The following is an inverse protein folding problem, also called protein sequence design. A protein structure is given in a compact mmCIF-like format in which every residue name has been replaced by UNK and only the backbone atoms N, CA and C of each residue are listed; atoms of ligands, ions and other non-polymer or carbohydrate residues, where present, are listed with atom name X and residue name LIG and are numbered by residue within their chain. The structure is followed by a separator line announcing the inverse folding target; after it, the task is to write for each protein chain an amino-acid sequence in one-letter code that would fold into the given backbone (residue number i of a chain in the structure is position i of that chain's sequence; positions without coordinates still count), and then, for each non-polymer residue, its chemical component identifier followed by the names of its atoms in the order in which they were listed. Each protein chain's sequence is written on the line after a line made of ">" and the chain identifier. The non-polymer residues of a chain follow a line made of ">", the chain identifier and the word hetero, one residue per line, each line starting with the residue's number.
data_IF_679830752636
#
_entry.id   IF_679830752636
#
_cell.length_a   1.000
_cell.length_b   1.000
_cell.length_c   1.000
_cell.angle_alpha   90.00
_cell.angle_beta   90.00
_cell.angle_gamma   90.00
#
_symmetry.space_group_name_H-M   'P 1'
#
loop_
_entity.id
_entity.type
_entity.pdbx_description
1 polymer ?
#
# COMPACT_ATOMS: atom_id res chain seq x y z
N UNK A 1 18.36 0.90 19.29
CA UNK A 1 17.34 0.99 18.53
C UNK A 1 17.34 2.19 17.43
N UNK A 2 17.18 2.15 16.23
CA UNK A 2 16.96 2.78 14.84
C UNK A 2 15.79 3.45 14.62
N UNK A 3 16.11 4.67 13.90
CA UNK A 3 15.22 5.60 13.23
C UNK A 3 14.56 4.25 12.63
N UNK A 4 14.68 3.45 11.48
CA UNK A 4 13.64 2.63 10.80
C UNK A 4 12.78 2.09 11.69
N UNK A 5 13.19 1.21 12.77
CA UNK A 5 12.18 0.69 14.01
C UNK A 5 11.12 1.70 14.30
N UNK A 6 11.46 2.37 15.09
CA UNK A 6 10.31 3.55 15.21
C UNK A 6 9.62 4.01 14.21
N UNK A 7 10.20 4.42 13.29
CA UNK A 7 8.79 4.73 11.60
C UNK A 7 8.47 4.15 11.70
N UNK A 8 9.05 2.57 10.98
CA UNK A 8 7.95 1.70 10.75
C UNK A 8 7.19 0.86 12.21
N UNK A 9 7.45 1.17 13.67
CA UNK A 9 6.55 0.68 14.16
C UNK A 9 5.27 1.95 14.22
N UNK A 10 5.45 3.28 14.10
CA UNK A 10 4.64 4.12 13.58
C UNK A 10 3.66 4.15 12.61
N UNK A 11 4.24 3.40 11.19
CA UNK A 11 3.75 3.30 10.18
C UNK A 11 2.43 2.06 10.41
N UNK A 12 3.15 1.16 11.01
CA UNK A 12 1.92 0.00 11.80
C UNK A 12 0.80 0.61 12.20
N UNK A 13 0.88 1.39 13.36
CA UNK A 13 0.36 1.95 14.16
C UNK A 13 -1.16 3.02 13.33
N UNK A 14 -0.60 3.45 12.40
CA UNK A 14 -1.01 4.34 11.73
C UNK A 14 -1.96 3.68 10.77
N UNK A 15 -1.67 2.65 10.45
CA UNK A 15 -2.21 1.69 9.38
C UNK A 15 -3.48 0.96 10.31
N UNK A 16 -3.66 0.75 11.27
CA UNK A 16 -4.20 0.32 12.22
C UNK A 16 -5.77 1.06 12.81
N UNK A 17 -4.94 2.12 12.46
CA UNK A 17 -5.86 3.10 13.10
C UNK A 17 -6.56 3.90 11.84
N UNK A 18 -6.28 3.22 10.38
CA UNK A 18 -6.56 4.14 9.22
C UNK A 18 -6.22 5.46 8.71
N UNK A 19 -4.90 6.00 9.77
CA UNK A 19 -5.34 7.24 10.02
C UNK A 19 -3.78 7.45 8.77
N UNK A 20 -4.71 8.14 7.69
CA UNK A 20 -3.69 8.21 6.63
C UNK A 20 -2.69 8.99 6.57
N UNK A 21 -3.05 10.45 7.14
CA UNK A 21 -1.54 10.72 7.23
C UNK A 21 -0.20 10.86 8.03
N UNK A 22 -0.61 10.14 8.79
CA UNK A 22 0.63 10.05 10.22
C UNK A 22 0.97 8.13 9.17
N UNK A 23 0.27 7.78 8.63
CA UNK A 23 0.97 6.72 7.62
C UNK A 23 1.43 7.25 6.63
N UNK A 24 1.35 8.09 5.95
CA UNK A 24 2.05 8.65 4.60
C UNK A 24 3.78 9.27 4.93
N UNK A 25 3.47 10.01 6.80
CA UNK A 25 4.34 10.58 7.16
C UNK A 25 5.27 9.53 7.61
N UNK A 26 5.23 8.48 8.06
CA UNK A 26 5.75 7.37 8.51
C UNK A 26 6.79 7.07 7.35
N UNK A 27 6.04 6.46 6.36
CA UNK A 27 6.03 5.66 5.23
C UNK A 27 7.58 7.34 4.19
N UNK A 28 7.41 8.46 4.74
CA UNK A 28 8.50 9.10 4.01
C UNK A 28 9.70 8.88 4.64
N UNK A 29 9.74 8.38 6.08
CA UNK A 29 11.14 8.15 7.10
C UNK A 29 11.76 6.47 6.42
N UNK A 30 10.79 6.17 6.15
CA UNK A 30 11.18 4.89 5.75
C UNK A 30 12.00 4.53 4.09
N UNK A 31 13.36 4.37 4.03
CA UNK A 31 13.76 4.36 2.38
C UNK A 31 13.09 3.11 1.61
N UNK A 32 12.68 1.93 2.57
CA UNK A 32 12.30 0.67 1.80
C UNK A 32 11.44 0.84 2.08
N UNK A 33 9.99 0.29 2.07
CA UNK A 33 8.75 0.13 2.53
C UNK A 33 8.67 -1.91 2.06
N UNK A 34 8.68 -2.14 2.74
CA UNK A 34 8.01 -3.97 2.57
C UNK A 34 7.14 -4.04 1.44
N UNK A 35 7.11 -4.83 0.40
CA UNK A 35 6.12 -5.12 -0.32
C UNK A 35 4.26 -5.10 0.53
N UNK A 36 4.55 -5.68 1.18
CA UNK A 36 3.45 -6.28 2.03
C UNK A 36 2.58 -4.88 2.75
N UNK A 37 3.96 -4.01 2.93
CA UNK A 37 3.24 -2.79 4.03
C UNK A 37 2.90 -1.63 3.39
N UNK A 38 3.89 -1.81 1.85
CA UNK A 38 3.20 -0.78 0.58
C UNK A 38 1.48 -0.52 0.72
N UNK A 39 1.61 -2.55 0.21
CA UNK A 39 0.11 -2.55 -0.28
C UNK A 39 -0.88 -2.24 0.69
N UNK A 40 -0.53 -2.13 2.55
CA UNK A 40 -1.23 -1.89 2.92
C UNK A 40 -1.97 -0.10 3.07
N UNK A 41 -0.67 0.56 2.05
CA UNK A 41 -1.02 1.78 1.94
C UNK A 41 -1.59 1.89 0.67
N UNK A 42 -1.33 1.58 -0.07
CA UNK A 42 -2.11 1.29 -1.17
C UNK A 42 -4.04 1.16 -0.94
N UNK A 43 -4.13 0.27 -0.04
CA UNK A 43 -5.35 -0.03 0.15
C UNK A 43 -6.14 1.25 1.04
N UNK A 44 -5.54 1.72 2.08
CA UNK A 44 -5.98 2.75 2.82
C UNK A 44 -5.73 4.13 2.07
N UNK A 45 -5.56 4.21 0.45
CA UNK A 45 -5.94 4.98 -0.31
C UNK A 45 -7.04 4.89 -0.62
N UNK A 46 -6.99 3.48 -1.21
CA UNK A 46 -8.82 3.18 -2.00
C UNK A 46 -9.96 3.28 -0.83
N UNK A 47 -9.24 3.25 0.30
CA UNK A 47 -10.64 3.42 1.45
C UNK A 47 -10.99 4.63 1.51
N UNK A 48 -10.19 5.56 1.67
CA UNK A 48 -10.00 6.97 1.68
C UNK A 48 -10.81 7.74 0.28
N UNK A 49 -10.75 6.67 -0.90
CA UNK A 49 -10.90 7.68 -2.09
C UNK A 49 -10.02 8.71 -2.48
N UNK A 50 -8.87 8.21 -2.32
CA UNK A 50 -7.65 9.30 -2.11
C UNK A 50 -7.56 9.09 -3.82
N UNK A 51 -7.18 10.35 -4.41
CA UNK A 51 -6.91 10.79 -5.46
C UNK A 51 -5.70 9.75 -5.88
N UNK A 52 -4.59 9.54 -5.15
CA UNK A 52 -3.57 8.83 -5.12
C UNK A 52 -3.47 7.23 -4.99
N UNK A 53 -4.64 6.89 -4.92
CA UNK A 53 -4.73 5.36 -5.16
C UNK A 53 -4.28 4.91 -6.60
N UNK A 54 -4.70 5.36 -7.46
CA UNK A 54 -4.12 4.57 -8.88
C UNK A 54 -2.79 4.71 -9.12
N UNK A 55 -1.86 6.05 -8.98
CA UNK A 55 -0.87 5.91 -9.31
C UNK A 55 0.28 5.17 -8.11
N UNK A 56 -0.34 4.88 -6.89
CA UNK A 56 -0.02 4.55 -6.21
C UNK A 56 -0.10 2.73 -6.25
N UNK A 57 -0.95 2.21 -6.65
CA UNK A 57 -1.32 0.87 -6.91
C UNK A 57 -0.33 0.17 -8.36
N UNK A 58 -1.06 1.40 -8.87
CA UNK A 58 0.38 0.92 -10.14
C UNK A 58 1.69 0.74 -10.04
N UNK A 59 2.36 1.86 -8.88
CA UNK A 59 3.53 1.37 -9.04
C UNK A 59 3.88 0.39 -7.66
N UNK A 60 3.32 0.02 -7.37
CA UNK A 60 3.29 -1.02 -6.59
C UNK A 60 2.96 -2.44 -7.30
N UNK A 61 2.28 -2.04 -7.92
CA UNK A 61 2.37 -3.72 -9.18
C UNK A 61 3.67 -4.09 -10.11
N UNK A 62 4.30 -2.70 -10.23
CA UNK A 62 5.34 -3.04 -11.14
C UNK A 62 6.69 -3.34 -10.47
N UNK A 63 6.59 -2.78 -8.65
CA UNK A 63 7.65 -3.21 -7.54
C UNK A 63 7.43 -5.10 -7.30
N UNK A 64 5.60 -5.22 -7.72
CA UNK A 64 5.40 -6.26 -7.09
C UNK A 64 6.09 -7.58 -8.22
N UNK A 65 6.13 -7.32 -9.39
CA UNK A 65 6.00 -7.87 -11.13
C UNK A 65 7.81 -7.88 -10.89
N UNK A 66 8.53 -6.87 -10.67
CA UNK A 66 9.69 -7.08 -10.71
C UNK A 66 10.86 -7.47 -9.78
N UNK A 67 10.27 -7.15 -8.50
CA UNK A 67 11.03 -7.76 -7.30
C UNK A 67 10.78 -8.99 -7.06
N UNK A 68 9.21 -9.75 -6.96
CA UNK A 68 8.84 -11.38 -6.96
C UNK A 68 9.14 -11.75 -7.97
N UNK A 69 8.25 -12.94 -7.85
CA UNK A 69 8.37 -13.84 -8.68
C UNK A 69 7.14 -14.59 -8.77
N UNK A 70 5.64 -13.39 -8.79
CA UNK A 70 4.97 -14.11 -8.38
C UNK A 70 4.27 -15.43 -9.68
N UNK A 71 3.25 -16.22 -8.75
CA UNK A 71 2.95 -17.12 -9.87
C UNK A 71 1.35 -16.43 -10.46
N UNK A 72 1.06 -16.27 -11.28
CA UNK A 72 0.04 -16.07 -12.00
C UNK A 72 -1.28 -16.00 -11.39
N UNK A 73 -1.85 -16.84 -9.95
CA UNK A 73 -2.65 -17.45 -9.61
C UNK A 73 -2.38 -15.51 -8.60
N UNK A 74 -1.59 -16.06 -7.99
CA UNK A 74 -1.54 -14.83 -6.89
C UNK A 74 -1.30 -13.34 -7.56
N UNK A 75 -0.86 -13.34 -8.98
CA UNK A 75 -0.91 -12.06 -9.64
C UNK A 75 -2.76 -11.47 -9.77
N UNK A 76 -3.04 -12.26 -9.91
CA UNK A 76 -4.79 -12.29 -10.36
C UNK A 76 -5.47 -12.29 -9.00
N UNK A 77 -4.70 -12.59 -8.06
CA UNK A 77 -5.25 -11.96 -6.75
C UNK A 77 -5.35 -11.13 -6.33
N UNK A 78 -4.12 -10.23 -6.57
CA UNK A 78 -3.42 -9.07 -5.82
C UNK A 78 -4.56 -7.95 -7.02
N UNK A 79 -4.56 -8.50 -8.57
CA UNK A 79 -5.01 -7.57 -8.96
C UNK A 79 -6.94 -7.03 -8.24
N UNK A 80 -7.16 -8.32 -8.49
CA UNK A 80 -8.37 -8.30 -8.20
C UNK A 80 -8.62 -7.95 -6.71
N UNK A 81 -7.61 -7.50 -5.65
CA UNK A 81 -8.05 -6.83 -4.71
C UNK A 81 -7.86 -5.38 -4.59
N UNK A 82 -6.58 -5.11 -5.56
CA UNK A 82 -6.57 -3.48 -5.62
C UNK A 82 -8.14 -3.39 -6.52
N UNK A 83 -8.13 -3.96 -7.82
CA UNK A 83 -9.83 -3.45 -8.52
C UNK A 83 -10.85 -2.97 -7.05
N UNK A 84 -10.86 -4.27 -5.85
CA UNK A 84 -11.91 -4.08 -5.14
C UNK A 84 -11.93 -2.64 -4.62
N UNK A 85 -10.10 -1.90 -4.25
CA UNK A 85 -10.03 -0.94 -3.25
C UNK A 85 -10.49 0.27 -4.25
N UNK A 86 -10.27 0.00 -5.78
CA UNK A 86 -10.59 1.31 -6.60
C UNK A 86 -12.03 1.94 -5.97
N UNK A 87 -11.86 3.28 -5.99
CA UNK A 87 -13.10 3.82 -5.76
C UNK A 87 -14.29 4.32 -6.65
N UNK A 88 -13.52 4.49 -8.10
CA UNK A 88 -14.16 4.16 -9.19
C UNK A 88 -15.08 3.41 -9.94
N UNK A 89 -14.34 1.67 -9.33
CA UNK A 89 -14.83 0.39 -9.17
C UNK A 89 -15.65 0.79 -8.99
N UNK A 90 -15.60 0.33 -7.51
CA UNK A 90 -16.84 0.27 -6.48
C UNK A 90 -17.93 1.43 -6.61
N UNK A 91 -17.92 1.84 -7.27
CA UNK A 91 -19.23 3.05 -7.45
C UNK A 91 -20.28 2.31 -8.59
N UNK A 92 -19.89 1.36 -9.44
CA UNK A 92 -20.42 0.81 -10.63
C UNK A 92 -21.87 0.32 -9.98
#
# INVERSE_FOLDING_TARGET
>A
MTADAHAHARFRRAIERRALWLAEDAARELPNLSLPDALQLVHLYGERGSPKFEPAARRWLVRYLTEGTPGLQDVAKVTASLAACDPQTSRG
#
